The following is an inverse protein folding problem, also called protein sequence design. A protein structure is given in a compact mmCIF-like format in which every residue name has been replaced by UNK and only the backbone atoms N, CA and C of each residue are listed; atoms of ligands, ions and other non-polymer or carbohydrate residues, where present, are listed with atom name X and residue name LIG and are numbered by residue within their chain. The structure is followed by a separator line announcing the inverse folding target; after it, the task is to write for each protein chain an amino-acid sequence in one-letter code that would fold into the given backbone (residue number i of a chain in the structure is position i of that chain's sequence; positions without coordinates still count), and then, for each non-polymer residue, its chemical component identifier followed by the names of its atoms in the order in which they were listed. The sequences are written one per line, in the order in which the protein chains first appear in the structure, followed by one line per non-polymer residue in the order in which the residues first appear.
data_IF_347379309022
#
_entry.id   IF_347379309022
#
_cell.length_a   1.000
_cell.length_b   1.000
_cell.length_c   1.000
_cell.angle_alpha   90.00
_cell.angle_beta   90.00
_cell.angle_gamma   90.00
#
_symmetry.space_group_name_H-M   'P 1'
#
loop_
_entity.id
_entity.type
_entity.pdbx_description
1 polymer ?
#
# COMPACT_ATOMS: atom_id res chain seq x y z
N UNK A 1 13.47 -0.56 -9.56
CA UNK A 1 13.27 -1.40 -8.44
C UNK A 1 13.77 -2.54 -8.54
N UNK A 2 14.54 -3.60 -8.07
CA UNK A 2 14.51 -4.82 -8.07
C UNK A 2 13.42 -5.57 -8.37
N UNK A 3 12.25 -5.43 -8.05
CA UNK A 3 11.30 -5.78 -8.17
C UNK A 3 11.04 -5.82 -9.64
N UNK A 4 11.01 -5.12 -10.42
CA UNK A 4 11.16 -5.43 -11.95
C UNK A 4 12.27 -6.33 -12.63
N UNK A 5 13.74 -6.18 -11.96
CA UNK A 5 14.59 -7.21 -12.24
C UNK A 5 14.05 -8.77 -12.09
N UNK A 6 13.52 -8.73 -10.50
CA UNK A 6 12.93 -10.45 -10.42
C UNK A 6 11.40 -10.62 -10.83
N UNK A 7 10.92 -9.78 -11.70
CA UNK A 7 9.84 -9.69 -12.67
C UNK A 7 10.45 -10.05 -13.87
N UNK A 8 11.74 -10.07 -14.27
CA UNK A 8 12.01 -10.27 -16.15
C UNK A 8 10.76 -10.88 -16.13
N UNK A 9 9.77 -10.64 -17.01
CA UNK A 9 8.58 -10.50 -18.29
C UNK A 9 9.37 -11.08 -19.25
N UNK A 10 11.07 -11.34 -19.39
CA UNK A 10 11.26 -12.07 -20.69
C UNK A 10 11.28 -13.43 -20.68
N UNK A 11 10.76 -14.19 -21.63
CA UNK A 11 10.77 -15.69 -21.77
C UNK A 11 11.74 -16.14 -21.40
N UNK A 12 12.98 -16.31 -20.83
CA UNK A 12 14.07 -16.03 -20.71
C UNK A 12 13.99 -16.69 -19.35
N UNK A 13 14.07 -18.30 -18.82
CA UNK A 13 13.99 -18.49 -17.56
C UNK A 13 15.11 -18.29 -16.47
N UNK A 14 16.13 -17.45 -17.20
CA UNK A 14 17.60 -17.43 -16.41
C UNK A 14 18.31 -16.40 -15.71
N UNK A 15 17.63 -15.03 -15.94
CA UNK A 15 18.04 -14.12 -15.64
C UNK A 15 18.41 -13.82 -14.48
N UNK A 16 19.22 -14.21 -13.84
CA UNK A 16 20.29 -13.57 -12.74
C UNK A 16 20.20 -11.78 -13.12
N UNK A 17 19.62 -10.91 -11.81
CA UNK A 17 20.45 -9.55 -12.37
C UNK A 17 21.68 -9.49 -12.72
N UNK A 18 21.75 -9.22 -13.30
CA UNK A 18 23.34 -8.49 -14.15
C UNK A 18 24.28 -7.54 -12.79
N UNK A 19 25.57 -7.88 -12.65
CA UNK A 19 26.42 -7.25 -11.59
C UNK A 19 26.18 -5.18 -11.55
N UNK A 20 25.99 -5.16 -13.26
CA UNK A 20 25.81 -3.67 -13.38
C UNK A 20 24.15 -3.07 -12.98
N UNK A 21 23.16 -4.26 -12.54
CA UNK A 21 22.26 -3.48 -12.70
C UNK A 21 22.06 -3.48 -10.74
N UNK A 22 22.96 -4.64 -9.86
CA UNK A 22 23.20 -4.21 -8.92
C UNK A 22 23.42 -2.85 -8.40
N UNK A 23 24.98 -2.83 -9.26
CA UNK A 23 26.08 -1.62 -8.67
C UNK A 23 24.82 -0.43 -8.33
N UNK A 24 23.95 -0.01 -10.18
CA UNK A 24 23.16 0.98 -10.28
C UNK A 24 21.92 1.06 -9.20
N UNK A 25 21.27 0.17 -8.43
CA UNK A 25 20.59 0.14 -7.96
C UNK A 25 20.91 0.45 -6.39
N UNK A 26 22.54 0.10 -6.02
CA UNK A 26 22.92 0.15 -4.51
C UNK A 26 23.63 1.96 -4.92
N UNK A 27 24.01 2.42 -6.15
CA UNK A 27 23.97 3.29 -6.26
C UNK A 27 22.68 4.52 -5.95
N UNK A 28 21.66 4.26 -6.55
CA UNK A 28 20.53 4.45 -6.29
C UNK A 28 19.76 4.63 -4.83
N UNK A 29 20.54 3.50 -4.03
CA UNK A 29 19.98 3.29 -2.92
C UNK A 29 20.83 4.22 -1.81
N UNK A 30 21.86 4.73 -1.99
CA UNK A 30 22.91 5.52 -1.44
C UNK A 30 21.97 6.98 -1.90
N UNK A 31 22.03 7.55 -2.84
CA UNK A 31 20.75 8.75 -3.35
C UNK A 31 20.06 9.07 -2.83
N UNK A 32 18.96 8.24 -2.69
CA UNK A 32 17.97 8.00 -1.65
C UNK A 32 18.05 8.21 -0.01
N UNK A 33 19.17 7.78 0.32
CA UNK A 33 19.86 7.62 1.67
C UNK A 33 19.73 9.12 2.10
N UNK A 34 20.92 9.98 1.35
CA UNK A 34 21.21 11.54 1.35
C UNK A 34 20.15 12.10 0.92
N UNK A 35 18.98 11.94 0.09
CA UNK A 35 17.90 12.65 0.07
C UNK A 35 17.14 12.89 1.80
N UNK A 36 16.71 11.10 2.05
CA UNK A 36 15.97 11.30 3.26
C UNK A 36 16.62 12.31 4.14
N UNK A 37 18.07 11.93 4.22
CA UNK A 37 18.81 13.18 5.48
C UNK A 37 18.73 14.44 5.32
N UNK A 38 18.71 14.75 3.87
CA UNK A 38 18.50 16.19 3.21
C UNK A 38 16.91 16.76 4.04
N UNK A 39 15.84 15.58 3.75
CA UNK A 39 14.44 16.18 4.20
C UNK A 39 14.54 15.98 5.46
N UNK A 40 15.27 15.61 6.43
CA UNK A 40 15.48 16.13 7.85
C UNK A 40 15.84 17.02 8.51
N UNK A 41 17.00 17.42 7.68
CA UNK A 41 17.80 18.66 7.85
C UNK A 41 16.50 19.81 7.82
N UNK A 42 16.33 19.78 6.41
CA UNK A 42 15.05 21.04 5.90
C UNK A 42 13.82 20.58 6.62
N UNK A 43 13.60 19.83 7.53
CA UNK A 43 12.42 19.59 8.47
C UNK A 43 12.92 20.62 10.19
N UNK A 44 14.22 20.02 10.43
CA UNK A 44 14.67 21.46 11.35
C UNK A 44 14.69 22.70 11.08
N UNK A 45 15.01 23.27 10.04
CA UNK A 45 14.64 24.51 9.63
C UNK A 45 13.26 24.60 9.22
N UNK A 46 12.46 23.87 9.65
CA UNK A 46 11.16 25.01 9.68
C UNK A 46 10.37 25.74 10.39
N UNK A 47 11.52 25.51 11.62
CA UNK A 47 10.74 26.54 12.61
C UNK A 47 11.46 27.87 12.51
N UNK A 48 12.15 28.16 11.51
CA UNK A 48 12.83 29.66 11.08
C UNK A 48 12.23 30.27 10.38
N UNK A 49 10.60 29.89 9.43
CA UNK A 49 10.13 30.28 8.41
C UNK A 49 8.99 30.97 8.46
N UNK A 50 8.75 31.75 8.22
CA UNK A 50 7.99 33.08 8.88
C UNK A 50 6.75 32.30 8.18
N UNK A 51 5.42 32.11 8.77
CA UNK A 51 4.55 31.49 8.14
C UNK A 51 3.10 32.65 8.61
N UNK A 52 2.43 32.73 7.56
CA UNK A 52 0.91 33.00 7.39
C UNK A 52 -0.56 32.41 8.11
N UNK A 53 0.02 30.88 8.18
CA UNK A 53 -1.24 30.12 8.16
C UNK A 53 -0.77 29.15 9.67
N UNK A 54 -1.04 29.59 10.63
CA UNK A 54 -0.33 27.93 11.96
C UNK A 54 0.46 27.79 12.31
N UNK A 55 0.87 27.09 13.07
CA UNK A 55 2.39 26.24 13.23
C UNK A 55 2.42 25.14 12.24
N UNK A 56 3.86 24.49 11.80
CA UNK A 56 4.13 23.94 10.93
C UNK A 56 3.83 22.31 11.53
N UNK A 57 3.36 21.60 10.60
CA UNK A 57 3.16 20.21 11.17
C UNK A 57 4.05 19.49 10.88
N UNK A 58 5.06 19.65 11.93
CA UNK A 58 6.87 19.47 12.13
C UNK A 58 6.36 17.59 12.30
N UNK A 59 5.73 17.31 13.32
CA UNK A 59 5.64 15.86 14.07
C UNK A 59 5.17 15.25 12.91
N UNK A 60 3.91 15.54 11.93
CA UNK A 60 3.73 14.66 10.50
C UNK A 60 4.61 14.03 9.62
N UNK A 61 5.09 15.25 9.43
CA UNK A 61 6.26 15.23 8.50
C UNK A 61 7.78 14.48 9.26
N UNK A 62 7.48 14.66 10.12
CA UNK A 62 8.71 14.17 10.73
C UNK A 62 8.37 12.32 10.54
N UNK A 63 7.09 11.83 10.71
CA UNK A 63 6.84 10.37 10.70
C UNK A 63 6.67 9.92 9.41
N UNK A 64 6.77 10.43 8.49
CA UNK A 64 6.66 10.56 6.97
C UNK A 64 7.83 10.24 6.79
N UNK A 65 8.79 11.37 7.18
CA UNK A 65 10.03 10.91 7.04
C UNK A 65 10.79 9.70 7.18
N UNK A 66 10.55 9.19 8.53
CA UNK A 66 10.94 8.13 9.03
C UNK A 66 10.62 6.93 8.35
N UNK A 67 9.11 7.14 7.87
CA UNK A 67 8.04 5.67 7.11
C UNK A 67 9.00 5.49 5.78
N UNK A 68 9.48 6.98 4.95
CA UNK A 68 10.14 7.19 3.93
C UNK A 68 11.52 6.12 4.50
N UNK A 69 12.36 6.45 5.69
CA UNK A 69 13.26 5.49 5.84
C UNK A 69 13.22 3.87 6.07
N UNK A 70 12.38 3.37 7.27
CA UNK A 70 11.56 2.01 7.09
C UNK A 70 11.56 1.36 5.79
N UNK A 71 10.74 2.32 4.83
CA UNK A 71 10.38 1.42 3.47
C UNK A 71 12.28 1.41 2.86
N UNK A 72 12.84 2.39 3.19
CA UNK A 72 14.37 2.39 2.09
C UNK A 72 15.59 1.40 2.70
N UNK A 73 15.19 0.84 4.00
CA UNK A 73 16.11 -0.19 4.85
C UNK A 73 14.91 -1.58 4.31
N UNK A 74 13.73 -1.41 4.42
CA UNK A 74 13.41 -2.67 3.94
C UNK A 74 13.96 -2.93 2.49
N UNK A 75 13.34 -2.30 1.68
CA UNK A 75 13.77 -2.37 0.21
C UNK A 75 15.78 -3.10 0.36
N UNK A 76 16.37 -2.18 0.95
CA UNK A 76 17.73 -2.69 0.70
C UNK A 76 17.78 -4.29 1.84
N UNK A 77 16.88 -4.28 2.59
CA UNK A 77 16.72 -5.85 3.00
C UNK A 77 16.41 -7.21 2.00
N UNK A 78 15.43 -6.26 1.19
CA UNK A 78 15.05 -7.45 0.25
C UNK A 78 15.76 -7.46 -0.72
N UNK A 79 16.79 -7.00 -1.54
CA UNK A 79 17.50 -7.04 -2.20
C UNK A 79 19.02 -7.51 -1.82
N UNK A 80 18.93 -7.90 -0.57
CA UNK A 80 20.25 -7.87 0.05
C UNK A 80 19.53 -9.61 -0.02
N UNK A 81 18.31 -10.17 0.50
CA UNK A 81 18.01 -11.69 0.27
C UNK A 81 17.90 -11.98 -0.72
N UNK A 82 17.27 -11.42 -1.75
CA UNK A 82 17.12 -11.60 -3.27
C UNK A 82 18.53 -12.30 -3.53
N UNK A 83 19.75 -11.40 -3.38
CA UNK A 83 20.59 -11.84 -4.00
C UNK A 83 21.02 -13.65 -3.60
N UNK A 84 20.84 -13.88 -2.37
CA UNK A 84 21.63 -15.05 -2.03
C UNK A 84 20.08 -16.33 -2.05
N UNK A 85 19.13 -16.12 -2.52
CA UNK A 85 18.44 -16.99 -3.31
C UNK A 85 19.07 -17.86 -3.91
N UNK A 86 19.01 -18.97 -4.13
CA UNK A 86 19.60 -20.33 -4.91
C UNK A 86 19.25 -20.60 -5.69
N UNK A 87 19.68 -20.63 -7.22
CA UNK A 87 18.94 -20.56 -8.62
C UNK A 87 18.20 -21.53 -8.74
N UNK A 88 18.26 -22.85 -7.85
CA UNK A 88 17.39 -23.76 -7.81
C UNK A 88 15.89 -23.44 -7.18
N UNK A 89 15.50 -22.85 -6.19
CA UNK A 89 14.77 -22.42 -5.59
C UNK A 89 14.33 -21.08 -6.71
N UNK A 90 15.10 -20.13 -6.94
CA UNK A 90 14.01 -19.36 -7.93
C UNK A 90 13.66 -20.10 -9.48
N UNK A 91 14.23 -20.99 -9.63
CA UNK A 91 13.64 -22.31 -10.77
C UNK A 91 12.09 -23.11 -10.15
N UNK A 92 12.25 -23.20 -9.42
CA UNK A 92 11.15 -24.05 -8.46
C UNK A 92 10.04 -22.76 -8.75
N UNK A 93 10.28 -21.55 -7.75
CA UNK A 93 9.20 -20.66 -7.46
C UNK A 93 8.69 -19.86 -8.49
N UNK A 94 9.77 -19.14 -9.20
CA UNK A 94 9.58 -17.97 -10.03
C UNK A 94 8.77 -18.76 -11.59
N UNK A 95 8.57 -20.08 -11.97
CA UNK A 95 7.41 -20.32 -12.64
C UNK A 95 6.44 -20.33 -12.08
N UNK A 96 5.86 -21.19 -11.47
CA UNK A 96 4.76 -21.32 -10.56
C UNK A 96 4.10 -20.43 -9.78
N UNK A 97 4.91 -19.15 -9.72
CA UNK A 97 4.18 -18.10 -9.29
C UNK A 97 4.39 -16.58 -9.56
N UNK A 98 4.42 -16.79 -11.32
CA UNK A 98 5.34 -15.87 -12.20
C UNK A 98 3.91 -14.97 -11.96
N UNK A 99 3.13 -15.32 -12.21
CA UNK A 99 1.61 -14.41 -12.49
C UNK A 99 1.09 -13.85 -10.98
N UNK A 100 1.46 -14.86 -9.96
CA UNK A 100 0.91 -13.88 -8.68
C UNK A 100 1.91 -12.44 -7.72
N UNK A 101 3.55 -12.97 -8.16
CA UNK A 101 4.12 -12.05 -7.97
C UNK A 101 4.37 -11.35 -8.78
N UNK A 102 3.70 -11.27 -10.10
CA UNK A 102 3.94 -10.07 -10.91
C UNK A 102 2.35 -8.58 -10.25
N UNK A 103 1.50 -9.29 -10.34
CA UNK A 103 0.65 -8.74 -9.81
C UNK A 103 0.60 -7.88 -8.35
N UNK A 104 1.32 -9.13 -7.63
CA UNK A 104 1.49 -8.19 -6.03
C UNK A 104 2.69 -7.41 -6.05
N UNK A 105 3.83 -7.25 -6.91
CA UNK A 105 4.83 -6.11 -7.34
C UNK A 105 3.64 -4.79 -8.00
N UNK A 106 3.04 -5.23 -9.20
CA UNK A 106 2.20 -4.02 -9.90
C UNK A 106 1.64 -2.99 -8.67
N UNK A 107 0.99 -4.03 -7.81
CA UNK A 107 0.25 -3.05 -6.65
C UNK A 107 1.38 -2.37 -5.86
N UNK A 108 2.24 -2.58 -5.63
CA UNK A 108 3.50 -2.35 -4.70
C UNK A 108 3.84 -1.08 -5.38
N UNK A 109 4.35 -1.28 -6.71
CA UNK A 109 4.53 0.02 -7.62
C UNK A 109 3.11 1.04 -7.78
N UNK A 110 2.42 0.93 -7.70
CA UNK A 110 1.00 1.54 -7.80
C UNK A 110 0.91 2.21 -6.34
N UNK A 111 1.20 1.88 -5.63
CA UNK A 111 0.88 2.74 -4.18
C UNK A 111 2.05 3.80 -3.80
N UNK A 112 3.32 3.36 -4.71
CA UNK A 112 4.42 4.34 -4.70
C UNK A 112 3.60 5.57 -5.78
N UNK A 113 3.49 5.27 -6.58
CA UNK A 113 2.96 6.10 -7.92
C UNK A 113 1.45 7.25 -7.40
N UNK A 114 0.51 6.82 -6.55
CA UNK A 114 -0.48 6.97 -6.09
C UNK A 114 0.03 7.84 -4.73
N UNK A 115 0.77 7.48 -4.26
CA UNK A 115 1.49 8.20 -2.57
C UNK A 115 2.45 9.37 -3.63
N UNK A 116 2.68 8.85 -4.27
CA UNK A 116 4.39 10.08 -4.65
C UNK A 116 3.37 11.12 -5.75
N UNK A 117 2.69 11.02 -6.53
CA UNK A 117 1.19 11.72 -7.33
C UNK A 117 0.48 12.73 -5.99
N UNK A 118 0.28 12.11 -4.97
CA UNK A 118 -1.10 12.62 -3.77
C UNK A 118 0.37 13.84 -3.71
N UNK A 119 1.10 13.37 -2.64
CA UNK A 119 2.17 13.84 -2.32
C UNK A 119 2.83 15.71 -3.02
N UNK A 120 3.16 15.51 -4.41
CA UNK A 120 3.26 16.37 -5.76
C UNK A 120 2.75 17.25 -5.92
N UNK A 121 1.20 16.82 -6.19
CA UNK A 121 -0.10 17.21 -6.60
C UNK A 121 -0.77 18.15 -5.05
N UNK A 122 -0.57 17.94 -4.17
CA UNK A 122 -1.17 18.00 -2.93
C UNK A 122 -2.47 17.87 -2.47
N UNK A 123 -2.26 16.69 -3.77
CA UNK A 123 -4.26 16.50 -3.99
C UNK A 123 -4.59 15.61 -2.61
N UNK A 124 -5.96 15.21 -2.29
CA UNK A 124 -6.37 13.91 -1.57
C UNK A 124 -6.01 12.56 -1.89
N UNK A 125 -6.04 11.55 -1.24
CA UNK A 125 -6.01 10.40 -1.98
C UNK A 125 -6.94 9.47 -2.35
N UNK A 126 -6.96 9.31 -3.43
CA UNK A 126 -8.13 8.20 -3.88
C UNK A 126 -8.77 7.68 -3.05
N UNK A 127 -10.02 7.30 -2.14
CA UNK A 127 -10.87 6.21 -1.86
C UNK A 127 -10.10 4.90 -1.53
N UNK A 128 -9.95 4.19 -2.56
CA UNK A 128 -9.44 2.73 -2.57
C UNK A 128 -8.17 2.91 -3.46
N UNK A 129 -7.54 1.70 -2.83
CA UNK A 129 -6.30 1.29 -3.38
C UNK A 129 -6.64 -0.28 -3.74
N UNK A 130 -5.42 -0.84 -4.61
CA UNK A 130 -5.57 -1.93 -5.12
C UNK A 130 -4.81 -2.63 -3.95
N UNK A 131 -5.38 -3.73 -2.97
CA UNK A 131 -4.60 -4.38 -1.89
C UNK A 131 -3.49 -5.07 -2.38
N UNK A 132 -2.45 -4.52 -1.98
CA UNK A 132 -0.88 -5.21 -1.93
C UNK A 132 -0.81 -6.48 -1.21
N UNK A 133 -1.84 -6.18 0.18
CA UNK A 133 -1.16 -7.49 1.21
C UNK A 133 -2.60 -8.58 0.41
N UNK A 134 -3.47 -8.67 -0.05
CA UNK A 134 -4.67 -9.37 -0.57
C UNK A 134 -4.00 -10.46 -1.83
N UNK A 135 -2.57 -9.68 -2.44
CA UNK A 135 -1.75 -9.77 -3.98
C UNK A 135 -0.76 -10.68 -2.88
N UNK A 136 -0.22 -10.17 -2.25
CA UNK A 136 0.18 -11.12 -1.22
C UNK A 136 0.49 -12.37 -0.99
N UNK A 137 -1.00 -12.35 -0.47
CA UNK A 137 -1.81 -13.69 0.07
C UNK A 137 -2.16 -14.63 -0.72
N UNK A 138 -2.33 -14.15 -1.82
CA UNK A 138 -2.44 -14.95 -3.02
C UNK A 138 -1.28 -15.68 -3.58
N UNK A 139 -0.16 -14.94 -3.10
CA UNK A 139 1.20 -15.69 -3.65
C UNK A 139 1.66 -16.53 -2.42
N UNK A 140 0.91 -16.42 -1.02
CA UNK A 140 1.22 -17.44 -0.42
C UNK A 140 0.38 -18.57 -0.17
N UNK A 141 -0.66 -18.36 -0.76
CA UNK A 141 -1.99 -19.48 -0.94
C UNK A 141 -1.63 -20.35 -2.21
N UNK A 142 -0.99 -19.97 -3.18
CA UNK A 142 -0.31 -20.48 -4.80
C UNK A 142 0.58 -21.57 -4.26
N UNK A 143 1.39 -21.27 -2.89
CA UNK A 143 2.98 -21.33 -2.74
C UNK A 143 2.35 -22.74 -1.91
N UNK A 144 1.30 -23.03 -0.79
CA UNK A 144 0.64 -23.62 -0.24
C UNK A 144 -0.08 -24.82 -0.81
N UNK A 145 -0.75 -24.26 -1.96
CA UNK A 145 -1.42 -25.72 -3.30
C UNK A 145 -0.22 -26.11 -3.51
N UNK A 146 0.96 -25.43 -3.88
CA UNK A 146 1.90 -26.33 -4.70
C UNK A 146 2.76 -26.95 -4.10
N UNK A 147 2.45 -27.32 -2.59
CA UNK A 147 3.28 -27.92 -1.52
C UNK A 147 3.36 -29.13 -1.54
N UNK A 148 2.30 -29.89 -1.90
CA UNK A 148 2.42 -31.41 -2.08
C UNK A 148 3.52 -31.86 -3.41
N UNK A 149 3.81 -30.67 -4.33
CA UNK A 149 4.90 -31.00 -5.52
C UNK A 149 6.02 -30.03 -5.08
N UNK A 150 6.15 -29.27 -4.02
CA UNK A 150 7.74 -28.22 -3.87
C UNK A 150 8.09 -28.89 -2.38
N UNK A 151 9.83 -29.41 -3.07
CA UNK A 151 10.22 -29.52 -1.89
C UNK A 151 10.76 -28.19 -0.89
N UNK A 152 10.14 -27.15 -0.94
CA UNK A 152 10.16 -25.85 -0.40
C UNK A 152 9.48 -26.22 1.38
N UNK A 153 8.95 -27.16 0.98
CA UNK A 153 7.66 -27.78 1.88
C UNK A 153 7.41 -28.87 2.40
N UNK A 154 8.19 -29.85 1.36
CA UNK A 154 8.19 -31.41 1.76
C UNK A 154 9.13 -31.83 2.70
N UNK A 155 9.08 -32.41 4.07
CA UNK A 155 10.48 -32.55 4.87
C UNK A 155 10.52 -31.60 5.73
N UNK A 156 9.68 -31.18 6.65
CA UNK A 156 9.91 -30.14 7.91
C UNK A 156 10.11 -28.71 7.28
N UNK A 157 10.24 -28.75 5.92
CA UNK A 157 10.30 -27.19 5.71
C UNK A 157 11.48 -26.15 5.97
N UNK A 158 12.34 -26.59 6.77
CA UNK A 158 13.10 -25.59 7.08
C UNK A 158 14.59 -25.95 6.65
N UNK A 159 14.79 -25.93 5.28
CA UNK A 159 15.64 -26.61 5.03
C UNK A 159 16.56 -25.12 5.24
N UNK A 160 17.96 -24.62 5.73
CA UNK A 160 18.78 -23.42 5.74
C UNK A 160 18.51 -22.72 4.19
N UNK A 161 18.43 -23.69 2.86
CA UNK A 161 18.78 -23.06 1.72
C UNK A 161 17.40 -22.26 1.06
N UNK A 162 15.97 -22.57 2.58
CA UNK A 162 14.90 -21.44 2.28
C UNK A 162 15.02 -20.32 2.47
N UNK A 163 16.03 -20.21 3.58
CA UNK A 163 15.81 -19.12 4.17
C UNK A 163 16.14 -17.74 3.68
N UNK A 164 16.44 -17.55 2.91
CA UNK A 164 16.50 -16.16 2.03
C UNK A 164 15.55 -16.26 1.34
N UNK A 165 14.59 -17.39 0.61
CA UNK A 165 13.29 -16.65 0.53
C UNK A 165 12.48 -16.70 1.48
N UNK A 166 12.46 -17.08 2.24
CA UNK A 166 11.64 -16.79 3.47
C UNK A 166 11.63 -15.39 3.73
N UNK A 167 13.10 -14.87 3.97
CA UNK A 167 13.50 -13.47 4.39
C UNK A 167 12.75 -12.48 3.18
N UNK A 168 13.01 -12.72 2.07
CA UNK A 168 12.62 -11.93 0.64
C UNK A 168 10.74 -11.97 1.06
N UNK A 169 9.97 -12.68 1.35
CA UNK A 169 8.68 -12.52 1.54
C UNK A 169 8.69 -11.82 2.91
N UNK A 170 9.22 -11.97 4.14
CA UNK A 170 9.13 -11.51 4.95
C UNK A 170 9.26 -9.84 4.59
N UNK A 171 10.66 -9.58 4.03
CA UNK A 171 10.02 -7.70 3.34
C UNK A 171 9.78 -7.63 2.74
N UNK A 172 8.81 -7.99 1.82
CA UNK A 172 7.82 -7.79 0.73
C UNK A 172 6.53 -7.42 1.87
N UNK A 173 6.74 -8.20 2.94
CA UNK A 173 5.36 -7.64 4.04
C UNK A 173 5.58 -6.86 4.70
N UNK A 174 6.63 -6.48 5.35
CA UNK A 174 7.54 -5.02 5.64
C UNK A 174 7.08 -4.21 4.66
N UNK A 175 7.60 -4.08 3.51
CA UNK A 175 7.30 -3.04 2.49
C UNK A 175 5.75 -2.60 2.66
N UNK A 176 5.04 -3.74 2.50
CA UNK A 176 3.52 -3.31 2.21
C UNK A 176 2.78 -2.74 3.76
N UNK A 177 3.05 -3.66 4.74
CA UNK A 177 2.96 -2.33 5.93
C UNK A 177 3.23 -0.96 6.37
N UNK A 178 4.45 -0.68 5.73
CA UNK A 178 5.04 0.19 6.11
C UNK A 178 4.31 1.33 4.73
N UNK A 179 4.01 0.93 3.46
CA UNK A 179 3.18 2.06 2.10
C UNK A 179 1.69 1.66 3.04
N UNK A 180 0.87 1.08 3.31
CA UNK A 180 -0.40 1.58 4.39
C UNK A 180 0.08 2.37 5.16
N UNK A 181 1.18 2.51 6.29
CA UNK A 181 1.33 3.05 7.16
C UNK A 181 1.59 4.77 6.48
N UNK A 182 2.41 4.91 5.67
CA UNK A 182 2.62 5.95 4.70
C UNK A 182 1.32 6.59 4.19
N UNK A 183 0.44 5.25 3.98
CA UNK A 183 -0.64 5.97 3.30
C UNK A 183 -1.52 6.85 4.54
N UNK A 184 -1.54 6.56 5.57
CA UNK A 184 -2.74 6.91 6.60
C UNK A 184 -1.64 8.16 7.24
N UNK A 185 -0.14 8.57 7.22
CA UNK A 185 0.10 9.91 7.07
C UNK A 185 0.05 10.78 6.11
N UNK A 186 -0.09 10.26 4.77
CA UNK A 186 -0.38 10.96 3.43
C UNK A 186 -1.57 11.92 3.69
N UNK A 187 -2.90 10.83 4.35
CA UNK A 187 -4.26 11.39 4.06
C UNK A 187 -4.22 12.18 5.20
N UNK A 188 -3.62 12.39 6.26
CA UNK A 188 -3.41 13.85 7.47
C UNK A 188 -2.94 14.53 7.29
N UNK A 189 -1.94 14.22 5.91
CA UNK A 189 -1.40 16.11 5.10
C UNK A 189 -2.06 16.25 3.89
N UNK A 190 -3.01 15.63 3.26
CA UNK A 190 -3.51 16.09 1.92
C UNK A 190 -5.69 16.09 2.49
N UNK A 191 -5.75 15.93 3.32
CA UNK A 191 -7.41 15.69 3.53
C UNK A 191 -8.31 14.89 2.70
N UNK A 192 -9.74 14.72 2.85
CA UNK A 192 -10.30 13.94 2.52
C UNK A 192 -10.51 14.43 1.06
N UNK A 193 -10.81 13.50 0.43
CA UNK A 193 -11.76 13.75 -0.89
C UNK A 193 -13.18 14.84 -1.38
N UNK A 194 -12.94 16.18 -1.91
CA UNK A 194 -14.02 16.61 -1.85
C UNK A 194 -15.45 16.04 -2.83
N UNK A 195 -15.32 15.62 -3.45
CA UNK A 195 -16.05 14.60 -3.59
C UNK A 195 -17.03 14.09 -3.44
N UNK A 196 -16.55 13.57 -2.34
CA UNK A 196 -16.64 12.23 -1.14
C UNK A 196 -17.86 13.35 -0.02
N UNK A 197 -17.49 14.78 -0.22
CA UNK A 197 -18.32 15.54 0.70
C UNK A 197 -19.45 15.96 0.23
N UNK A 198 -19.64 15.80 -1.15
CA UNK A 198 -20.66 16.46 -2.05
C UNK A 198 -21.50 15.11 -1.92
N UNK A 199 -21.23 13.45 -2.35
CA UNK A 199 -22.44 12.76 -2.21
C UNK A 199 -22.93 12.74 -0.77
N UNK A 200 -21.76 12.51 0.24
CA UNK A 200 -22.34 12.70 1.61
C UNK A 200 -23.68 13.78 1.77
N UNK A 201 -23.17 15.00 1.80
CA UNK A 201 -24.30 15.95 1.60
C UNK A 201 -25.50 15.62 1.14
N UNK A 202 -25.55 14.58 -0.26
CA UNK A 202 -26.87 14.69 -1.42
C UNK A 202 -27.40 13.39 -0.89
N UNK A 203 -26.99 12.57 0.40
CA UNK A 203 -27.59 11.69 1.25
C UNK A 203 -28.35 12.16 2.35
N UNK A 204 -27.68 12.85 2.70
CA UNK A 204 -28.13 13.71 4.34
C UNK A 204 -28.96 14.66 3.64
N UNK A 205 -29.27 15.50 3.13
CA UNK A 205 -30.31 16.18 2.18
C UNK A 205 -31.55 14.82 1.86
N UNK A 206 -31.14 14.32 1.35
CA UNK A 206 -32.78 13.27 0.96
C UNK A 206 -33.23 12.49 2.36
N UNK A 207 -32.38 12.16 3.12
CA UNK A 207 -33.20 11.96 4.71
C UNK A 207 -33.69 13.13 4.95
N UNK A 208 -33.50 14.00 5.06
CA UNK A 208 -34.26 15.37 5.64
C UNK A 208 -35.59 15.45 5.26
N UNK A 209 -35.53 14.95 3.40
CA UNK A 209 -36.73 15.26 2.83
C UNK A 209 -37.28 14.31 3.20
N UNK A 210 -37.37 12.76 3.62
CA UNK A 210 -38.14 11.89 4.13
C UNK A 210 -38.37 11.95 5.24
N UNK A 211 -38.08 12.71 5.80
CA UNK A 211 -38.63 13.67 7.63
C UNK A 211 -39.54 13.92 8.04
N UNK A 212 -40.11 14.97 6.78
CA UNK A 212 -40.92 16.06 6.59
C UNK A 212 -42.21 15.62 6.03
N UNK A 213 -42.28 14.81 5.05
CA UNK A 213 -43.76 14.16 4.58
C UNK A 213 -44.34 13.22 5.64
N UNK A 214 -43.69 12.91 6.53
CA UNK A 214 -44.70 12.35 7.83
C UNK A 214 -45.70 12.75 8.87
N UNK A 215 -46.44 13.93 9.05
CA UNK A 215 -46.72 14.56 9.81
C UNK A 215 -48.34 15.33 9.20
N UNK A 216 -49.31 14.49 8.74
CA UNK A 216 -50.43 15.60 8.34
C UNK A 216 -51.53 13.93 8.28
N UNK A 217 -51.98 14.24 8.87
CA UNK A 217 -54.11 13.98 9.04
C UNK A 217 -54.13 12.57 10.00
N UNK A 218 -53.79 12.15 10.99
CA UNK A 218 -54.81 11.51 11.67
C UNK A 218 -56.01 12.44 13.08
N UNK A 219 -57.02 12.68 12.28
CA UNK A 219 -58.01 13.93 12.96
C UNK A 219 -59.22 14.08 12.16
N UNK A 220 -60.29 12.87 12.74
CA UNK A 220 -61.59 13.08 12.79
C UNK A 220 -62.70 12.64 11.86
N UNK A 221 -62.86 11.53 11.76
CA UNK A 221 -64.60 11.45 11.59
C UNK A 221 -64.90 9.94 12.03
N UNK A 222 -65.89 10.75 12.48
CA UNK A 222 -67.11 9.55 13.37
C UNK A 222 -68.20 10.33 14.46
N UNK A 223 -69.09 11.04 13.65
CA UNK A 223 -70.74 11.46 13.84
C UNK A 223 -71.59 10.66 13.12
N UNK A 224 -72.18 10.27 14.31
CA UNK A 224 -73.64 10.11 14.57
C UNK A 224 -74.35 9.80 13.23
N UNK A 225 -74.67 8.44 12.79
CA UNK A 225 -76.19 7.77 12.34
C UNK A 225 -77.12 7.58 12.84
N UNK A 226 -78.19 8.37 13.09
CA UNK A 226 -79.32 7.81 13.86
C UNK A 226 -80.18 6.76 13.15
N UNK A 227 -81.14 6.54 13.71
CA UNK A 227 -81.76 5.37 13.32
C UNK A 227 -82.91 5.55 14.58
N UNK A 228 -84.11 6.22 13.31
CA UNK A 228 -85.91 5.97 13.66
C UNK A 228 -86.27 4.46 13.61
N UNK A 229 -86.86 4.01 14.62
CA UNK A 229 -87.66 2.88 13.98
C UNK A 229 -87.85 1.58 15.20
#
# INVERSE_FOLDING_TARGET
MVIATYIHTSEDTSAVATEEEVKLLEKTEKKLQVSVLMCNELLTLTRHEPRLKGPFPTKIWREIVNSVQNLLDRLVSLRSAAKFISPEIQKELCGPLKVYRRDMAAAIVLYFHILAGSLISKTPLPPYFPSARIARIRVINRLRQSSDTMPLTGGAGLEYRNLYWYAYMSSMEEIIEELENLSVLVKLITGKPKLLHRIGAMGDERNKEGQDEGVEDEGAKGRSMGYEG
#
